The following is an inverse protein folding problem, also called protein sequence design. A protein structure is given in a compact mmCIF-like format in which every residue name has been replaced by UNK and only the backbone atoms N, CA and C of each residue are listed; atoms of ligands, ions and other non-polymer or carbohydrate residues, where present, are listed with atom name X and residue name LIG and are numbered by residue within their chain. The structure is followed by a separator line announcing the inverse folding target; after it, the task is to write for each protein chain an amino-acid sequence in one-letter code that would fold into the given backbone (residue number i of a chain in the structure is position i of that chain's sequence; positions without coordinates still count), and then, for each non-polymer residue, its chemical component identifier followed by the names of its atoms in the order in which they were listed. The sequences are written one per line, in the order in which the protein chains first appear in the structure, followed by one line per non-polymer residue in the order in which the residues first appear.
data_IF_205536066326
#
_entry.id   IF_205536066326
#
_cell.length_a   1.000
_cell.length_b   1.000
_cell.length_c   1.000
_cell.angle_alpha   90.00
_cell.angle_beta   90.00
_cell.angle_gamma   90.00
#
_symmetry.space_group_name_H-M   'P 1'
#
loop_
_entity.id
_entity.type
_entity.pdbx_description
1 polymer ?
#
# COMPACT_ATOMS: atom_id res chain seq x y z
N UNK A 1 -59.02 -33.93 -3.30
CA UNK A 1 -58.59 -34.06 -4.45
C UNK A 1 -56.95 -34.01 -4.21
N UNK A 2 -55.79 -35.17 -4.18
CA UNK A 2 -53.97 -34.93 -3.92
C UNK A 2 -54.03 -35.14 -4.96
N UNK A 3 -53.19 -33.94 -5.57
CA UNK A 3 -52.20 -34.11 -6.85
C UNK A 3 -50.97 -34.40 -6.39
N UNK A 4 -50.56 -35.43 -7.21
CA UNK A 4 -49.11 -35.84 -6.73
C UNK A 4 -48.39 -34.90 -8.05
N UNK A 5 -47.14 -34.47 -6.99
CA UNK A 5 -46.71 -33.36 -8.14
C UNK A 5 -45.15 -34.53 -8.28
N UNK A 6 -45.12 -34.79 -9.39
CA UNK A 6 -43.86 -35.55 -9.95
C UNK A 6 -42.82 -34.73 -10.52
N UNK A 7 -41.59 -35.05 -9.41
CA UNK A 7 -40.45 -34.67 -9.70
C UNK A 7 -39.87 -34.94 -10.68
N UNK A 8 -39.61 -34.01 -11.61
CA UNK A 8 -38.64 -34.47 -13.15
C UNK A 8 -37.51 -34.58 -12.45
N UNK A 9 -36.82 -35.61 -12.55
CA UNK A 9 -35.33 -35.69 -12.56
C UNK A 9 -34.62 -34.68 -13.62
N UNK A 10 -33.26 -34.62 -13.13
CA UNK A 10 -32.26 -33.69 -14.15
C UNK A 10 -31.88 -34.89 -15.26
N UNK A 11 -31.63 -34.19 -16.01
CA UNK A 11 -31.00 -35.17 -17.45
C UNK A 11 -29.46 -35.31 -16.67
N UNK A 12 -28.61 -36.06 -17.49
CA UNK A 12 -27.69 -36.50 -17.54
C UNK A 12 -26.73 -35.09 -18.16
N UNK A 13 -27.15 -34.05 -19.00
CA UNK A 13 -26.60 -33.12 -19.22
C UNK A 13 -26.39 -31.86 -18.37
N UNK A 14 -27.47 -31.73 -17.84
CA UNK A 14 -27.76 -30.61 -16.98
C UNK A 14 -26.64 -30.94 -15.82
N UNK A 15 -26.37 -32.52 -15.34
CA UNK A 15 -25.95 -33.05 -13.95
C UNK A 15 -24.47 -32.93 -14.61
N UNK A 16 -23.97 -33.25 -15.72
CA UNK A 16 -22.64 -32.78 -16.33
C UNK A 16 -22.48 -30.76 -15.94
N UNK A 17 -23.20 -30.18 -16.66
CA UNK A 17 -23.06 -29.19 -16.35
C UNK A 17 -22.78 -28.49 -14.81
N UNK A 18 -23.09 -28.79 -14.54
CA UNK A 18 -23.45 -28.40 -12.77
C UNK A 18 -22.00 -28.92 -12.06
N UNK A 19 -21.45 -29.96 -12.39
CA UNK A 19 -20.20 -30.67 -12.02
C UNK A 19 -19.15 -29.76 -12.52
N UNK A 20 -19.67 -29.56 -14.22
CA UNK A 20 -18.04 -28.74 -14.92
C UNK A 20 -18.13 -27.45 -14.39
N UNK A 21 -19.15 -26.77 -13.91
CA UNK A 21 -19.29 -25.51 -13.05
C UNK A 21 -18.61 -25.47 -11.70
N UNK A 22 -18.78 -26.57 -10.85
CA UNK A 22 -18.41 -26.89 -9.74
C UNK A 22 -17.02 -27.07 -9.77
N UNK A 23 -16.79 -27.43 -10.64
CA UNK A 23 -15.06 -27.44 -10.96
C UNK A 23 -14.59 -26.51 -11.45
N UNK A 24 -14.95 -25.27 -12.16
CA UNK A 24 -14.72 -24.14 -12.33
C UNK A 24 -14.76 -23.00 -11.14
N UNK A 25 -15.36 -23.15 -10.63
CA UNK A 25 -15.91 -22.21 -9.48
C UNK A 25 -14.70 -22.63 -8.25
N UNK A 26 -14.39 -24.19 -8.03
CA UNK A 26 -13.43 -24.42 -7.30
C UNK A 26 -12.15 -24.25 -7.82
N UNK A 27 -11.51 -23.96 -9.24
CA UNK A 27 -10.25 -23.37 -9.72
C UNK A 27 -10.03 -22.08 -9.46
N UNK A 28 -11.19 -21.17 -9.62
CA UNK A 28 -10.95 -19.68 -9.27
C UNK A 28 -10.71 -19.56 -7.93
N UNK A 29 -11.14 -20.48 -6.64
CA UNK A 29 -11.46 -20.32 -6.00
C UNK A 29 -9.34 -20.99 -5.15
N UNK A 30 -9.19 -21.48 -5.68
CA UNK A 30 -7.86 -22.18 -5.45
C UNK A 30 -6.70 -21.34 -6.25
N UNK A 31 -7.05 -20.82 -7.37
CA UNK A 31 -6.02 -20.26 -8.06
C UNK A 31 -5.95 -18.33 -6.62
N UNK A 32 -7.73 -17.82 -6.56
CA UNK A 32 -7.46 -16.61 -5.60
C UNK A 32 -6.89 -17.35 -4.32
N UNK A 33 -6.85 -18.03 -3.95
CA UNK A 33 -6.53 -18.16 -2.47
C UNK A 33 -4.76 -18.32 -2.36
N UNK A 34 -4.15 -18.81 -3.70
CA UNK A 34 -2.51 -18.69 -3.77
C UNK A 34 -2.21 -17.28 -3.82
N UNK A 35 -2.94 -16.48 -4.08
CA UNK A 35 -2.68 -14.81 -4.61
C UNK A 35 -2.80 -13.82 -3.09
N UNK A 36 -2.88 -14.53 -2.11
CA UNK A 36 -3.14 -13.81 -0.82
C UNK A 36 -1.68 -13.12 -0.16
N UNK A 37 -1.89 -12.30 -0.03
CA UNK A 37 -0.72 -11.09 0.11
C UNK A 37 0.23 -11.46 1.82
N UNK A 38 1.39 -11.22 1.74
CA UNK A 38 2.02 -12.39 2.60
C UNK A 38 1.88 -11.50 4.21
N UNK A 39 1.23 -9.69 3.79
CA UNK A 39 1.34 -8.78 4.97
C UNK A 39 -0.54 -9.81 5.52
N UNK A 40 -1.21 -10.02 5.08
CA UNK A 40 -2.40 -10.52 5.69
C UNK A 40 -1.96 -11.56 6.55
N UNK A 41 -1.35 -12.51 5.82
CA UNK A 41 -1.11 -13.42 7.54
C UNK A 41 -0.19 -13.76 8.43
N UNK A 42 0.97 -12.51 7.80
CA UNK A 42 1.75 -11.80 9.43
C UNK A 42 0.75 -11.45 9.81
N UNK A 43 -0.58 -10.47 9.54
CA UNK A 43 -1.66 -9.75 10.58
C UNK A 43 -2.25 -10.83 11.30
N UNK A 44 -2.64 -11.80 10.56
CA UNK A 44 -2.78 -12.52 11.65
C UNK A 44 -2.26 -13.48 12.37
N UNK A 45 -1.12 -13.82 12.22
CA UNK A 45 0.08 -14.51 12.75
C UNK A 45 0.50 -13.65 13.98
N UNK A 46 -0.17 -12.15 14.34
CA UNK A 46 0.54 -11.23 15.28
C UNK A 46 1.70 -10.73 14.57
N UNK A 47 1.95 -10.66 14.01
CA UNK A 47 3.82 -10.05 13.10
C UNK A 47 3.96 -8.41 13.23
N UNK A 48 4.53 -8.33 14.01
CA UNK A 48 4.77 -6.71 14.44
C UNK A 48 5.29 -6.32 13.01
N UNK A 49 6.14 -6.40 12.05
CA UNK A 49 6.08 -6.05 10.71
C UNK A 49 5.74 -6.26 9.86
N UNK A 50 4.95 -7.05 10.09
CA UNK A 50 3.11 -7.34 9.19
C UNK A 50 2.62 -6.03 9.41
N UNK A 51 2.09 -5.48 10.98
CA UNK A 51 1.04 -4.97 10.95
C UNK A 51 2.13 -3.23 11.41
N UNK A 52 3.41 -3.06 10.90
CA UNK A 52 3.81 -1.90 10.57
C UNK A 52 3.70 -1.45 9.03
N UNK A 53 3.73 -2.73 8.38
CA UNK A 53 3.54 -3.21 7.02
C UNK A 53 2.27 -2.40 6.36
N UNK A 54 1.11 -2.74 7.29
CA UNK A 54 0.09 -2.67 6.87
C UNK A 54 -0.19 -1.35 7.36
N UNK A 55 -0.29 -0.29 8.97
CA UNK A 55 -0.61 0.64 9.12
C UNK A 55 0.19 1.68 7.96
N UNK A 56 0.97 1.58 7.86
CA UNK A 56 1.86 2.54 6.93
C UNK A 56 1.19 2.63 5.41
N UNK A 57 0.80 1.51 4.82
CA UNK A 57 0.01 1.91 3.81
C UNK A 57 -1.27 2.49 3.83
N UNK A 58 -2.12 2.20 5.30
CA UNK A 58 -3.09 2.61 5.79
C UNK A 58 -3.20 4.12 6.08
N UNK A 59 -2.09 4.53 6.24
CA UNK A 59 -2.04 5.90 7.00
C UNK A 59 -2.97 7.30 6.72
N UNK A 60 -2.95 7.46 5.48
CA UNK A 60 -3.56 8.17 4.21
C UNK A 60 -5.37 8.10 4.23
N UNK A 61 -5.70 7.15 5.30
CA UNK A 61 -7.16 6.47 5.74
C UNK A 61 -8.09 6.81 6.60
N UNK A 62 -9.03 7.26 6.44
CA UNK A 62 -9.47 7.51 7.99
C UNK A 62 -10.10 6.45 9.00
N UNK A 63 -9.63 5.26 8.20
CA UNK A 63 -9.34 4.13 9.21
C UNK A 63 -7.99 3.73 10.20
N UNK A 64 -7.16 4.35 9.83
CA UNK A 64 -6.00 4.89 10.62
C UNK A 64 -5.76 4.49 12.10
N UNK A 65 -6.86 5.47 12.43
CA UNK A 65 -6.60 5.84 13.97
C UNK A 65 -7.16 5.19 14.86
N UNK A 66 -7.95 4.34 14.31
CA UNK A 66 -8.94 2.74 14.98
C UNK A 66 -7.83 1.79 15.00
N UNK A 67 -6.79 1.56 13.85
CA UNK A 67 -6.25 0.23 13.52
C UNK A 67 -4.70 0.61 14.22
N UNK A 68 -4.67 1.71 14.14
CA UNK A 68 -3.09 2.02 15.24
C UNK A 68 -3.50 2.00 16.58
N UNK A 69 -4.76 2.60 17.79
CA UNK A 69 -4.99 2.11 18.84
C UNK A 69 -5.20 0.82 18.74
N UNK A 70 -5.93 -0.15 17.87
CA UNK A 70 -6.17 -1.13 18.52
C UNK A 70 -4.78 -2.01 18.79
N UNK A 71 -3.67 -1.87 17.61
CA UNK A 71 -2.43 -2.59 17.51
C UNK A 71 -1.49 -2.23 18.42
N UNK A 72 -1.82 -0.78 18.64
CA UNK A 72 -0.67 -0.46 20.26
C UNK A 72 -1.50 -0.75 21.01
N UNK A 73 -2.37 -1.59 21.90
CA UNK A 73 -2.61 -2.03 22.98
C UNK A 73 -2.28 -3.61 22.94
N UNK A 74 -1.57 -4.03 21.52
CA UNK A 74 -1.31 -5.62 21.52
C UNK A 74 0.66 -5.27 21.95
N UNK A 75 0.99 -4.51 20.77
CA UNK A 75 2.41 -3.83 20.87
C UNK A 75 3.24 -2.67 21.45
N UNK A 76 2.35 -2.14 22.13
CA UNK A 76 2.89 -1.03 23.32
C UNK A 76 2.90 0.51 22.16
N UNK A 77 3.19 1.38 22.92
CA UNK A 77 3.51 2.88 22.23
C UNK A 77 4.56 2.88 21.38
N UNK A 78 5.73 2.33 20.84
CA UNK A 78 6.55 1.63 19.96
C UNK A 78 6.22 1.63 18.65
N UNK A 79 5.30 1.25 18.75
CA UNK A 79 4.26 0.65 17.55
C UNK A 79 4.50 2.13 16.79
N UNK A 80 3.80 3.20 17.04
CA UNK A 80 3.30 4.66 16.40
C UNK A 80 4.83 5.07 15.88
N UNK A 81 6.02 4.96 16.55
CA UNK A 81 7.30 5.20 15.93
C UNK A 81 7.75 4.37 14.86
N UNK A 82 7.65 3.07 15.28
CA UNK A 82 7.84 2.75 13.83
C UNK A 82 7.42 2.53 12.42
N UNK A 83 5.66 3.03 13.39
CA UNK A 83 4.84 2.86 11.69
C UNK A 83 5.65 4.56 11.26
N UNK A 84 5.65 5.66 11.31
CA UNK A 84 6.12 7.18 11.36
C UNK A 84 7.64 7.30 10.73
N UNK A 85 8.50 5.82 10.80
CA UNK A 85 9.84 6.23 11.29
C UNK A 85 10.43 6.61 9.98
N UNK A 86 9.85 5.80 8.75
CA UNK A 86 10.11 6.45 7.59
C UNK A 86 9.93 7.31 7.31
N UNK A 87 8.51 8.27 7.55
CA UNK A 87 8.09 9.66 6.95
C UNK A 87 9.34 10.43 7.95
N UNK A 88 9.26 10.00 9.59
CA UNK A 88 10.34 11.18 10.22
C UNK A 88 11.57 10.83 9.70
N UNK A 89 12.06 9.67 9.08
CA UNK A 89 14.13 9.87 8.52
C UNK A 89 14.04 10.35 7.45
N UNK A 90 12.92 10.34 6.72
CA UNK A 90 12.86 11.51 5.20
C UNK A 90 12.58 12.98 5.32
N UNK A 91 11.80 13.20 6.59
CA UNK A 91 11.49 14.93 6.75
C UNK A 91 13.10 15.27 7.28
N UNK A 92 13.52 14.59 8.20
CA UNK A 92 14.67 15.22 8.62
C UNK A 92 15.67 14.88 7.24
N UNK A 93 16.06 14.14 6.35
CA UNK A 93 16.62 13.97 5.05
C UNK A 93 16.48 15.39 3.94
N UNK A 94 15.15 16.15 4.29
CA UNK A 94 14.94 16.90 3.35
C UNK A 94 15.27 17.94 3.99
N UNK A 95 15.02 18.36 5.29
CA UNK A 95 15.46 19.21 6.49
C UNK A 95 17.28 19.44 6.14
N UNK A 96 17.51 18.48 6.12
CA UNK A 96 19.03 18.67 6.23
C UNK A 96 19.87 19.16 4.48
N UNK A 97 18.97 18.62 3.70
CA UNK A 97 19.80 18.70 2.49
C UNK A 97 18.81 20.33 2.32
N UNK A 98 17.77 20.79 2.71
CA UNK A 98 17.36 22.57 2.55
C UNK A 98 18.12 23.27 3.49
N UNK A 99 18.64 22.45 4.23
CA UNK A 99 20.09 23.64 4.59
C UNK A 99 21.18 23.72 4.63
N UNK A 100 22.58 22.57 3.46
CA UNK A 100 22.55 22.24 2.57
C UNK A 100 22.72 23.50 1.34
N UNK A 101 21.38 23.82 0.94
CA UNK A 101 20.94 24.47 0.02
C UNK A 101 21.08 25.69 0.47
N UNK A 102 20.75 26.01 1.47
CA UNK A 102 20.72 27.52 1.84
C UNK A 102 22.27 28.12 1.81
N UNK A 103 23.30 26.67 1.93
CA UNK A 103 24.82 27.49 1.16
C UNK A 103 25.30 27.32 0.01
N UNK A 104 24.79 26.42 -0.10
CA UNK A 104 24.73 26.06 -2.25
C UNK A 104 23.43 25.99 -2.90
N UNK A 105 22.94 27.87 -3.22
CA UNK A 105 21.81 27.47 -3.55
C UNK A 105 21.20 27.05 -5.29
N UNK A 106 22.40 26.56 -6.10
CA UNK A 106 22.25 26.16 -7.46
C UNK A 106 23.18 24.62 -7.49
N UNK A 107 23.06 24.09 -6.21
CA UNK A 107 23.69 22.55 -6.26
C UNK A 107 22.56 21.95 -7.12
N UNK A 108 22.92 21.36 -8.17
CA UNK A 108 21.83 20.43 -9.28
C UNK A 108 21.01 19.01 -8.20
N UNK A 109 22.36 18.76 -7.94
CA UNK A 109 22.21 17.40 -7.57
C UNK A 109 21.38 17.12 -5.88
N UNK A 110 21.36 18.36 -5.50
CA UNK A 110 20.70 18.85 -4.08
C UNK A 110 18.91 19.00 -4.22
N UNK A 111 19.27 20.02 -5.38
CA UNK A 111 18.05 20.18 -5.99
C UNK A 111 17.21 19.01 -5.94
N UNK A 112 17.78 18.14 -7.18
CA UNK A 112 17.46 17.05 -7.61
C UNK A 112 16.57 16.12 -6.39
N UNK A 113 17.19 15.73 -5.79
CA UNK A 113 17.39 15.39 -4.49
C UNK A 113 16.28 15.34 -3.65
N UNK A 114 15.72 16.56 -3.56
CA UNK A 114 14.88 17.52 -2.89
C UNK A 114 13.63 16.97 -3.88
N UNK A 115 13.73 17.37 -5.36
CA UNK A 115 12.45 17.17 -6.32
C UNK A 115 11.96 15.80 -6.11
N UNK A 116 12.80 14.60 -5.84
CA UNK A 116 12.64 13.04 -5.54
C UNK A 116 12.30 12.67 -4.49
N UNK A 117 12.20 13.72 -3.47
CA UNK A 117 11.71 13.16 -1.80
C UNK A 117 10.56 13.64 -1.65
N UNK A 118 10.37 14.76 -2.03
CA UNK A 118 9.27 15.20 -2.25
C UNK A 118 8.01 15.15 -3.09
N UNK A 119 8.12 14.14 -4.03
CA UNK A 119 7.46 13.86 -5.20
C UNK A 119 7.02 12.51 -4.30
N UNK A 120 7.90 11.59 -3.70
CA UNK A 120 7.41 10.06 -3.02
C UNK A 120 6.79 11.01 -1.53
N UNK A 121 6.74 11.68 -1.17
CA UNK A 121 5.99 12.47 0.04
C UNK A 121 4.81 13.29 -0.79
N UNK A 122 4.10 12.80 -2.30
CA UNK A 122 2.81 12.94 -2.66
C UNK A 122 2.98 15.02 -2.37
N UNK A 123 4.18 15.58 -2.19
CA UNK A 123 3.69 17.04 -2.38
C UNK A 123 4.38 17.48 -3.12
N UNK A 124 3.33 16.97 -4.72
CA UNK A 124 3.75 17.81 -5.66
C UNK A 124 4.14 18.96 -6.39
N UNK A 125 3.26 19.79 -5.87
CA UNK A 125 4.08 21.32 -6.09
C UNK A 125 5.14 21.36 -5.11
N UNK A 126 5.89 20.94 -4.17
CA UNK A 126 7.03 21.48 -3.95
C UNK A 126 8.08 20.76 -4.49
N UNK A 127 7.90 19.73 -4.61
CA UNK A 127 8.71 18.87 -5.69
C UNK A 127 9.13 19.56 -7.30
N UNK A 128 7.75 20.01 -7.68
CA UNK A 128 7.83 20.34 -8.99
C UNK A 128 8.91 22.35 -8.82
N UNK A 129 8.71 22.69 -7.55
CA UNK A 129 9.44 24.08 -7.48
C UNK A 129 10.73 23.57 -7.67
N UNK A 130 11.02 22.71 -6.85
CA UNK A 130 12.53 21.97 -6.86
C UNK A 130 12.72 21.38 -8.18
N UNK A 131 12.16 20.99 -8.97
CA UNK A 131 12.91 20.39 -10.03
C UNK A 131 12.91 21.32 -11.45
N UNK A 132 12.06 22.79 -11.16
CA UNK A 132 12.19 23.66 -11.87
C UNK A 132 13.57 24.30 -11.53
N UNK A 133 14.10 24.76 -10.59
CA UNK A 133 15.43 25.13 -10.08
C UNK A 133 16.53 24.30 -10.51
N UNK A 134 16.08 22.77 -10.47
CA UNK A 134 17.32 21.81 -10.85
C UNK A 134 17.59 22.04 -12.52
N UNK A 135 16.43 22.15 -13.06
CA UNK A 135 16.20 22.88 -14.47
C UNK A 135 17.31 24.13 -14.68
N UNK A 136 17.09 24.84 -14.45
CA UNK A 136 17.43 26.53 -14.24
C UNK A 136 19.54 26.09 -13.70
N UNK A 137 19.49 25.13 -13.06
CA UNK A 137 21.20 24.84 -13.07
C UNK A 137 21.24 23.90 -14.21
N UNK A 138 20.86 22.98 -14.27
CA UNK A 138 21.01 22.04 -15.58
C UNK A 138 19.72 21.61 -16.53
N UNK A 139 19.45 22.71 -17.90
CA UNK A 139 18.76 21.90 -18.57
C UNK A 139 18.17 20.53 -19.12
N UNK A 140 19.45 19.85 -18.83
CA UNK A 140 19.20 18.54 -19.40
C UNK A 140 18.65 17.47 -18.61
N UNK A 141 18.84 18.32 -17.70
CA UNK A 141 17.46 17.01 -16.79
C UNK A 141 16.52 16.65 -16.76
N UNK A 142 16.29 15.10 -16.92
CA UNK A 142 14.55 14.62 -16.98
C UNK A 142 14.34 14.01 -15.96
N UNK A 143 12.75 14.05 -16.15
CA UNK A 143 11.50 13.39 -14.97
C UNK A 143 12.15 11.76 -14.96
#
# INVERSE_FOLDING_TARGET
MSGKITVKNPTPAVFIMVVFIGFIFLGINMFSSQNLSPVFFGLIQNNRKSTVDYLQKIIDTDNFANQIDYFKNIYGNSLKNEVFAAKIKRDREINKLEQILTKNAQSRDILYSLYLLNKENKNLSIAERYFRKAKQVDPDIHK
#
